data_IF_696247644536
#
_entry.id   IF_696247644536
#
_cell.length_a   1.000
_cell.length_b   1.000
_cell.length_c   1.000
_cell.angle_alpha   90.00
_cell.angle_beta   90.00
_cell.angle_gamma   90.00
#
_symmetry.space_group_name_H-M   'P 1'
#
loop_
_entity.id
_entity.type
_entity.pdbx_description
1 polymer ?
#
# COMPACT_ATOMS: atom_id res chain seq x y z
N UNK A 1 23.27 60.55 -47.19
CA UNK A 1 23.70 59.39 -48.57
C UNK A 1 25.03 58.64 -47.73
N UNK A 2 25.10 57.22 -47.61
CA UNK A 2 25.90 56.10 -47.48
C UNK A 2 25.75 55.30 -46.55
N UNK A 3 25.46 54.44 -46.76
CA UNK A 3 25.98 52.80 -45.88
C UNK A 3 27.42 52.80 -46.21
N UNK A 4 27.47 51.93 -44.88
CA UNK A 4 29.18 50.66 -45.07
C UNK A 4 29.51 50.38 -43.60
N UNK A 5 29.77 49.63 -42.97
CA UNK A 5 29.72 48.51 -43.17
C UNK A 5 30.00 47.39 -41.80
N UNK A 6 29.07 46.32 -41.95
CA UNK A 6 29.56 44.65 -41.36
C UNK A 6 30.91 44.79 -40.81
N UNK A 7 31.19 44.24 -39.40
CA UNK A 7 32.32 43.29 -39.03
C UNK A 7 31.86 42.39 -37.75
N UNK A 8 30.57 41.40 -37.70
CA UNK A 8 30.45 40.19 -37.76
C UNK A 8 32.00 39.76 -36.88
N UNK A 9 31.49 39.29 -35.73
CA UNK A 9 32.40 38.83 -34.89
C UNK A 9 31.31 37.38 -34.41
N UNK A 10 31.25 36.21 -35.18
CA UNK A 10 30.49 35.34 -34.60
C UNK A 10 31.30 34.62 -33.35
N UNK A 11 31.00 34.94 -32.21
CA UNK A 11 31.58 33.34 -30.94
C UNK A 11 30.59 32.41 -30.44
N UNK A 12 30.99 31.23 -31.39
CA UNK A 12 29.98 30.24 -31.26
C UNK A 12 30.32 29.67 -29.83
N UNK A 13 29.33 30.32 -28.47
CA UNK A 13 29.89 29.89 -27.31
C UNK A 13 28.96 28.37 -26.74
N UNK A 14 30.27 27.02 -27.38
CA UNK A 14 29.68 26.18 -26.81
C UNK A 14 29.11 25.70 -25.59
N UNK A 15 28.35 25.48 -26.23
CA UNK A 15 27.01 24.87 -25.06
C UNK A 15 27.48 23.53 -24.44
N UNK A 16 28.02 24.02 -23.22
CA UNK A 16 28.42 22.40 -22.66
C UNK A 16 27.61 21.32 -22.06
N UNK A 17 26.80 20.26 -23.18
CA UNK A 17 26.46 18.91 -22.53
C UNK A 17 27.27 18.41 -21.50
N UNK A 18 26.29 18.86 -20.47
CA UNK A 18 27.01 17.89 -18.97
C UNK A 18 26.09 16.90 -19.32
N UNK A 19 26.83 15.73 -20.09
CA UNK A 19 26.07 14.67 -19.74
C UNK A 19 26.20 13.68 -18.42
N UNK A 20 24.85 13.14 -17.90
CA UNK A 20 25.34 12.06 -16.95
C UNK A 20 25.57 12.38 -15.57
N UNK A 21 24.33 12.14 -14.65
CA UNK A 21 24.21 11.43 -13.68
C UNK A 21 22.59 10.97 -13.54
N UNK A 22 22.55 9.93 -13.85
CA UNK A 22 21.56 9.26 -13.93
C UNK A 22 21.31 8.80 -12.81
N UNK A 23 20.83 9.98 -12.04
CA UNK A 23 19.76 9.88 -10.36
C UNK A 23 19.34 8.49 -10.92
N UNK A 24 20.17 7.57 -9.87
CA UNK A 24 19.54 6.08 -9.72
C UNK A 24 18.51 5.50 -8.89
N UNK A 25 17.48 6.40 -9.84
CA UNK A 25 15.87 6.60 -9.34
C UNK A 25 16.00 4.68 -8.11
N UNK A 26 15.84 4.78 -7.35
CA UNK A 26 15.69 3.25 -6.47
C UNK A 26 14.63 2.61 -7.40
N UNK A 27 14.93 1.27 -7.65
CA UNK A 27 14.52 0.32 -8.88
C UNK A 27 13.01 0.53 -8.12
N UNK A 28 11.68 0.88 -9.24
CA UNK A 28 10.41 0.32 -9.34
C UNK A 28 10.48 -0.53 -10.06
N UNK A 29 11.81 -1.27 -10.11
CA UNK A 29 11.23 -3.16 -11.03
C UNK A 29 11.01 -4.21 -9.99
N UNK A 30 11.10 -3.96 -9.17
CA UNK A 30 10.81 -5.00 -7.93
C UNK A 30 9.38 -4.74 -7.20
N UNK A 31 8.29 -4.20 -7.75
CA UNK A 31 7.21 -3.57 -7.43
C UNK A 31 6.04 -4.54 -8.59
N UNK A 32 6.54 -5.21 -9.48
CA UNK A 32 6.16 -5.37 -11.14
C UNK A 32 5.80 -6.66 -11.08
N UNK A 33 6.67 -7.23 -10.19
CA UNK A 33 6.18 -9.34 -10.26
C UNK A 33 5.67 -9.91 -9.15
N UNK A 34 4.87 -8.92 -8.40
CA UNK A 34 4.26 -9.68 -7.19
C UNK A 34 2.71 -9.42 -7.69
N UNK A 35 2.64 -10.93 -7.62
CA UNK A 35 0.65 -11.00 -8.05
C UNK A 35 0.01 -11.16 -6.36
N UNK A 36 -1.30 -10.77 -6.53
CA UNK A 36 -2.22 -10.19 -6.30
C UNK A 36 -3.47 -11.14 -5.68
N UNK A 37 -4.12 -11.56 -4.92
CA UNK A 37 -5.57 -12.13 -4.56
C UNK A 37 -6.14 -11.33 -3.57
N UNK A 38 -7.45 -11.06 -3.76
CA UNK A 38 -8.32 -10.53 -3.11
C UNK A 38 -8.75 -11.25 -2.24
N UNK A 39 -8.81 -11.87 -0.77
CA UNK A 39 -9.16 -12.70 -0.18
C UNK A 39 -10.68 -12.65 0.26
N UNK A 40 -11.07 -11.51 1.11
CA UNK A 40 -12.22 -11.07 1.40
C UNK A 40 -12.31 -9.17 1.48
N UNK A 41 -13.44 -9.13 0.94
CA UNK A 41 -14.08 -7.40 0.93
C UNK A 41 -15.19 -7.07 1.52
N UNK A 42 -15.37 -6.28 2.70
CA UNK A 42 -16.48 -5.93 3.03
C UNK A 42 -17.54 -5.13 2.32
N UNK A 43 -17.43 -4.51 1.27
CA UNK A 43 -17.94 -3.91 0.39
C UNK A 43 -19.08 -2.54 1.33
N UNK A 44 -18.29 -2.15 2.22
CA UNK A 44 -19.38 -1.34 2.96
C UNK A 44 -18.56 0.32 2.66
N UNK A 45 -18.81 0.86 3.74
CA UNK A 45 -18.07 2.31 4.06
C UNK A 45 -17.83 2.34 5.43
N UNK A 46 -16.79 1.84 6.14
CA UNK A 46 -15.67 1.86 5.29
C UNK A 46 -15.33 0.35 4.58
N UNK A 47 -14.32 0.56 3.33
CA UNK A 47 -14.23 -0.62 3.06
C UNK A 47 -13.24 -1.25 3.56
N UNK A 48 -12.91 -2.61 4.38
CA UNK A 48 -12.32 -3.53 4.79
C UNK A 48 -11.79 -4.20 4.08
N UNK A 49 -10.47 -4.72 3.02
CA UNK A 49 -10.14 -5.51 2.44
C UNK A 49 -9.11 -6.55 3.03
N UNK A 50 -8.62 -7.66 2.66
CA UNK A 50 -7.95 -8.66 2.93
C UNK A 50 -7.49 -9.01 1.42
N UNK A 51 -6.48 -9.21 1.42
CA UNK A 51 -5.58 -9.54 0.45
C UNK A 51 -4.42 -9.96 0.37
N UNK A 52 -3.81 -10.96 -0.61
CA UNK A 52 -2.48 -11.96 -0.26
C UNK A 52 -1.70 -11.89 -1.69
N UNK A 53 -0.22 -11.13 -1.21
CA UNK A 53 1.07 -10.98 -2.00
C UNK A 53 0.74 -12.74 -2.19
N UNK A 54 0.66 -13.44 -3.49
CA UNK A 54 0.93 -14.59 -3.64
C UNK A 54 2.51 -14.55 -4.05
N UNK A 55 2.98 -13.97 -4.40
CA UNK A 55 4.46 -14.19 -4.59
C UNK A 55 5.20 -14.04 -3.23
N UNK A 56 4.73 -13.29 -2.35
CA UNK A 56 5.78 -12.95 -0.91
C UNK A 56 5.19 -14.16 0.14
N UNK A 57 3.80 -14.76 0.13
CA UNK A 57 2.96 -15.18 0.82
C UNK A 57 3.02 -14.36 1.84
N UNK A 58 2.27 -12.89 1.48
CA UNK A 58 1.93 -11.82 2.73
C UNK A 58 0.65 -11.17 2.77
N UNK A 59 0.18 -11.85 3.81
CA UNK A 59 -1.64 -11.24 3.92
C UNK A 59 -1.55 -9.92 4.44
N UNK A 60 -2.18 -8.89 3.56
CA UNK A 60 -2.41 -7.37 4.14
C UNK A 60 -4.05 -7.05 4.21
N UNK A 61 -4.06 -6.43 5.65
CA UNK A 61 -5.46 -5.57 5.57
C UNK A 61 -4.82 -4.08 5.28
N UNK A 62 -6.53 -3.70 4.32
CA UNK A 62 -6.15 -1.62 3.99
C UNK A 62 -7.71 -1.86 4.13
N UNK A 63 -7.97 -0.36 4.28
CA UNK A 63 -8.91 0.39 4.84
C UNK A 63 -9.10 1.60 3.74
N UNK A 64 -10.16 1.49 3.50
CA UNK A 64 -10.61 2.08 2.27
C UNK A 64 -12.16 3.08 2.67
N UNK A 65 -12.30 4.20 2.40
CA UNK A 65 -13.00 5.06 2.80
C UNK A 65 -12.57 5.97 4.46
N UNK A 66 -12.28 6.89 4.70
CA UNK A 66 -11.86 7.12 5.63
C UNK A 66 -12.26 8.92 5.85
N UNK A 67 -13.09 9.73 4.52
CA UNK A 67 -12.52 10.77 4.68
C UNK A 67 -12.73 11.71 6.14
N UNK A 68 -13.54 11.55 7.08
CA UNK A 68 -13.88 12.70 8.15
C UNK A 68 -12.95 11.23 8.72
N UNK A 69 -11.55 11.00 9.38
CA UNK A 69 -11.05 10.49 10.01
C UNK A 69 -12.06 9.78 11.22
N UNK A 70 -13.21 8.95 10.72
CA UNK A 70 -13.79 8.41 11.73
C UNK A 70 -13.22 7.12 12.01
N UNK A 71 -12.31 6.60 11.76
CA UNK A 71 -11.49 5.49 12.18
C UNK A 71 -9.85 5.76 12.26
N UNK A 72 -9.74 5.19 13.28
CA UNK A 72 -7.90 5.37 13.72
C UNK A 72 -6.80 3.97 13.70
N UNK A 73 -7.89 3.02 13.58
CA UNK A 73 -6.68 1.72 13.77
C UNK A 73 -7.58 0.79 12.91
N UNK A 74 -6.77 -0.10 12.00
CA UNK A 74 -6.97 -1.21 11.61
C UNK A 74 -5.88 -2.38 12.18
N UNK A 75 -6.83 -3.55 12.18
CA UNK A 75 -6.17 -4.77 12.73
C UNK A 75 -6.26 -6.21 12.10
N UNK A 76 -5.43 -7.16 12.09
CA UNK A 76 -5.57 -8.16 11.51
C UNK A 76 -5.20 -9.39 12.29
N UNK A 77 -6.11 -10.45 12.35
CA UNK A 77 -6.65 -11.02 13.42
C UNK A 77 -6.43 -12.59 13.01
N UNK A 78 -5.83 -13.49 13.60
CA UNK A 78 -5.56 -15.39 13.48
C UNK A 78 -6.81 -15.48 14.53
N UNK A 79 -7.72 -16.23 13.98
CA UNK A 79 -8.74 -16.48 14.65
C UNK A 79 -8.61 -18.30 14.91
N UNK A 80 -9.61 -19.06 14.31
CA UNK A 80 -10.17 -20.34 14.47
C UNK A 80 -8.93 -21.10 13.87
N UNK A 81 -8.20 -21.86 14.27
CA UNK A 81 -7.30 -23.18 13.69
C UNK A 81 -8.45 -24.28 13.84
N UNK A 82 -8.03 -25.48 12.65
CA UNK A 82 -8.15 -26.86 12.92
C UNK A 82 -6.99 -27.28 13.94
N UNK A 83 -7.95 -27.94 15.02
CA UNK A 83 -7.18 -28.35 15.96
C UNK A 83 -6.50 -27.07 16.82
N UNK A 84 -6.51 -26.51 17.21
CA UNK A 84 -6.29 -24.88 18.06
C UNK A 84 -6.56 -24.35 17.98
N UNK A 85 -6.25 -23.14 19.26
CA UNK A 85 -6.94 -21.68 19.09
C UNK A 85 -5.77 -20.90 18.47
N UNK A 86 -6.96 -19.77 17.90
CA UNK A 86 -6.25 -19.01 17.40
C UNK A 86 -5.24 -17.65 18.51
N UNK A 87 -3.81 -17.05 17.48
CA UNK A 87 -3.46 -15.88 18.07
C UNK A 87 -4.40 -14.67 18.30
N UNK A 88 -5.62 -14.46 17.94
CA UNK A 88 -5.98 -12.94 17.99
C UNK A 88 -5.56 -11.99 16.91
N UNK A 89 -5.18 -10.77 17.61
CA UNK A 89 -4.12 -9.47 17.03
C UNK A 89 -2.83 -10.13 16.66
N UNK A 90 -3.01 -9.98 15.32
CA UNK A 90 -1.47 -10.72 14.64
C UNK A 90 -0.57 -8.99 14.92
N UNK A 91 -1.28 -8.46 13.86
CA UNK A 91 -0.27 -6.77 13.81
C UNK A 91 -1.99 -5.09 14.11
N UNK A 92 -1.10 -4.39 14.04
CA UNK A 92 -2.24 -2.97 13.72
C UNK A 92 -1.60 -2.01 13.26
N UNK A 93 -2.23 -1.17 12.33
CA UNK A 93 -2.24 -0.25 11.64
C UNK A 93 -2.74 1.39 11.83
N UNK A 94 -2.11 2.08 12.32
CA UNK A 94 -3.14 3.46 12.35
C UNK A 94 -3.58 4.27 11.04
N UNK A 95 -4.95 4.30 11.01
CA UNK A 95 -5.51 4.88 9.64
C UNK A 95 -5.86 6.71 9.85
N UNK A 96 -4.50 6.61 8.77
CA UNK A 96 -4.49 8.22 8.87
C UNK A 96 -6.10 8.92 8.56
N UNK A 97 -5.97 9.97 8.98
CA UNK A 97 -7.40 10.84 8.73
C UNK A 97 -7.14 11.72 7.67
N UNK A 98 -8.18 11.92 6.77
CA UNK A 98 -8.32 12.70 5.64
C UNK A 98 -7.79 11.37 4.14
N UNK A 99 -7.57 10.50 4.83
CA UNK A 99 -6.85 9.66 3.35
C UNK A 99 -7.90 8.93 2.70
N UNK A 100 -8.04 8.79 1.97
CA UNK A 100 -8.83 7.82 1.20
C UNK A 100 -7.91 6.44 0.74
N UNK A 101 -6.43 6.64 1.08
CA UNK A 101 -5.82 5.81 1.13
C UNK A 101 -5.77 4.22 1.95
N UNK A 102 -4.96 3.18 1.59
CA UNK A 102 -4.92 2.59 2.19
C UNK A 102 -3.78 1.93 2.74
N UNK A 103 -3.54 1.91 3.59
CA UNK A 103 -2.80 1.47 4.63
C UNK A 103 -2.06 0.10 4.94
N UNK A 104 -1.48 -0.44 3.62
CA UNK A 104 -1.42 -2.01 3.90
C UNK A 104 -0.04 -2.41 4.62
N UNK A 105 -0.49 -3.09 5.44
CA UNK A 105 0.58 -3.92 6.68
C UNK A 105 0.48 -5.39 6.55
N UNK A 106 1.44 -6.38 6.21
CA UNK A 106 1.39 -7.67 5.69
C UNK A 106 2.09 -8.60 6.84
N UNK A 107 1.23 -9.80 6.80
CA UNK A 107 1.96 -10.86 7.70
C UNK A 107 2.14 -12.41 6.95
N UNK A 108 3.36 -12.70 7.16
CA UNK A 108 3.19 -13.67 6.69
C UNK A 108 2.64 -14.68 7.34
N UNK A 109 1.25 -15.40 7.12
CA UNK A 109 0.79 -16.24 7.68
C UNK A 109 1.31 -17.77 7.80
N UNK A 110 1.43 -18.35 8.73
CA UNK A 110 1.78 -19.18 9.98
C UNK A 110 1.43 -20.68 9.99
N UNK A 111 -0.06 -20.81 9.35
CA UNK A 111 -0.58 -22.16 9.67
C UNK A 111 -1.79 -21.81 9.10
N UNK A 112 -2.66 -22.79 8.87
CA UNK A 112 -3.61 -22.92 8.17
C UNK A 112 -4.59 -22.13 8.82
N UNK A 113 -4.65 -21.30 9.85
CA UNK A 113 -5.75 -20.76 10.16
C UNK A 113 -6.59 -20.14 9.86
N UNK A 114 -7.89 -19.53 10.31
CA UNK A 114 -8.75 -18.28 9.45
C UNK A 114 -8.01 -17.08 10.03
N UNK A 115 -8.21 -16.44 8.83
CA UNK A 115 -7.84 -15.07 8.97
C UNK A 115 -8.89 -14.15 8.46
N UNK A 116 -9.16 -12.86 9.44
CA UNK A 116 -9.92 -11.39 9.20
C UNK A 116 -9.15 -10.11 9.47
N UNK A 117 -9.90 -9.39 9.58
CA UNK A 117 -9.65 -7.86 9.56
C UNK A 117 -10.87 -7.18 10.41
N UNK A 118 -10.41 -6.01 11.37
CA UNK A 118 -11.56 -4.97 11.69
C UNK A 118 -10.48 -3.35 12.10
N UNK A 119 -11.76 -2.53 11.95
CA UNK A 119 -10.86 -1.44 12.09
C UNK A 119 -11.89 -0.91 13.62
N UNK A 120 -10.93 -0.11 14.03
CA UNK A 120 -11.52 0.96 15.04
C UNK A 120 -11.63 2.26 15.15
N UNK A 121 -12.71 2.19 15.69
CA UNK A 121 -13.24 3.76 15.14
C UNK A 121 -12.70 4.97 16.49
N UNK A 122 -12.71 6.07 16.13
CA UNK A 122 -12.43 6.92 17.73
C UNK A 122 -13.19 6.43 18.64
N UNK A 123 -14.97 6.11 18.84
CA UNK A 123 -15.37 5.80 19.90
C UNK A 123 -15.57 4.83 20.51
N UNK A 124 -14.04 3.90 20.02
CA UNK A 124 -14.16 2.51 20.68
C UNK A 124 -14.99 1.53 19.44
N UNK A 125 -15.67 1.43 18.80
CA UNK A 125 -16.55 0.81 18.16
C UNK A 125 -15.56 0.32 17.29
N UNK A 126 -15.98 -1.04 17.24
CA UNK A 126 -15.39 -1.86 16.36
C UNK A 126 -16.23 -3.08 15.02
N UNK A 127 -15.64 -2.85 13.40
CA UNK A 127 -16.51 -2.86 12.72
C UNK A 127 -15.38 -4.33 12.02
N UNK A 128 -15.57 -5.37 11.84
CA UNK A 128 -15.12 -6.15 11.46
C UNK A 128 -15.46 -6.74 10.04
N UNK A 129 -14.51 -7.24 9.25
CA UNK A 129 -14.70 -7.93 8.15
C UNK A 129 -15.98 -9.08 8.18
N UNK A 130 -16.73 -9.34 7.48
CA UNK A 130 -17.87 -10.49 7.74
C UNK A 130 -17.04 -11.39 7.13
N UNK A 131 -17.21 -12.47 8.04
CA UNK A 131 -16.18 -13.75 7.48
C UNK A 131 -15.38 -14.09 7.42
N UNK A 132 -14.24 -15.14 7.05
CA UNK A 132 -13.01 -15.62 7.66
C UNK A 132 -11.94 -15.95 6.68
N UNK A 133 -11.35 -16.10 6.06
CA UNK A 133 -10.45 -17.18 5.36
C UNK A 133 -9.15 -17.77 5.51
N UNK A 134 -8.86 -18.80 5.18
CA UNK A 134 -7.69 -19.84 5.30
C UNK A 134 -7.07 -19.54 4.07
N UNK A 135 -5.54 -19.56 4.89
CA UNK A 135 -4.39 -19.39 3.82
C UNK A 135 -3.98 -20.51 3.11
N UNK A 136 -3.77 -20.38 1.68
CA UNK A 136 -2.82 -21.47 1.17
C UNK A 136 -2.10 -21.50 1.49
N UNK A 137 -1.82 -22.56 2.44
CA UNK A 137 0.20 -22.72 2.85
C UNK A 137 0.43 -24.09 2.10
#
# INVERSE_FOLDING_TARGET
MNASRLRRTIGIGIAAMLSLSALAAPSSAREQDDHYSILRQSGGNPNIRLWMNDTRYLIHADVTGNPNGRYKEVQLFEGYCYGGGGRGVLTRAAVPAGQGAVVPYGITPRSRCEYTARVTEHNNNNLWLSGWWTAPY
#
